data_IF_297856250142
#
_entry.id   IF_297856250142
#
_cell.length_a   1.000
_cell.length_b   1.000
_cell.length_c   1.000
_cell.angle_alpha   90.00
_cell.angle_beta   90.00
_cell.angle_gamma   90.00
#
_symmetry.space_group_name_H-M   'P 1'
#
loop_
_entity.id
_entity.type
_entity.pdbx_description
1 polymer ?
#
# COMPACT_ATOMS: atom_id res chain seq x y z
N UNK A 1 63.96 -29.05 25.93
CA UNK A 1 62.98 -28.97 25.95
C UNK A 1 61.63 -27.90 25.69
N UNK A 2 62.63 -26.56 26.47
CA UNK A 2 61.94 -25.37 26.39
C UNK A 2 61.40 -24.51 24.92
N UNK A 3 62.06 -25.34 24.14
CA UNK A 3 62.12 -24.62 22.77
C UNK A 3 61.20 -24.98 22.35
N UNK A 4 61.17 -26.34 21.96
CA UNK A 4 59.76 -27.02 21.36
C UNK A 4 57.62 -26.73 22.01
N UNK A 5 58.02 -25.88 23.48
CA UNK A 5 56.84 -25.31 23.99
C UNK A 5 56.44 -24.22 22.63
N UNK A 6 57.61 -23.75 23.12
CA UNK A 6 57.10 -21.80 22.34
C UNK A 6 56.64 -21.93 20.87
N UNK A 7 56.55 -22.92 19.78
CA UNK A 7 57.00 -22.83 18.29
C UNK A 7 55.72 -23.91 18.36
N UNK A 8 55.37 -24.72 19.77
CA UNK A 8 53.67 -24.94 19.16
C UNK A 8 52.35 -23.75 19.65
N UNK A 9 53.04 -22.94 20.83
CA UNK A 9 51.95 -22.19 21.20
C UNK A 9 51.54 -20.85 19.81
N UNK A 10 52.94 -20.76 19.00
CA UNK A 10 52.40 -19.40 17.90
C UNK A 10 51.45 -19.99 16.66
N UNK A 11 51.97 -21.73 16.33
CA UNK A 11 50.99 -22.15 15.50
C UNK A 11 49.39 -22.38 16.08
N UNK A 12 49.21 -22.51 16.95
CA UNK A 12 47.70 -22.53 17.51
C UNK A 12 47.19 -20.59 17.59
N UNK A 13 48.04 -19.54 17.91
CA UNK A 13 47.64 -18.11 17.62
C UNK A 13 47.66 -17.81 16.47
N UNK A 14 48.16 -18.38 15.05
CA UNK A 14 48.39 -18.55 13.68
C UNK A 14 46.24 -19.25 13.19
N UNK A 15 46.55 -20.02 13.89
CA UNK A 15 45.23 -20.83 13.67
C UNK A 15 44.05 -20.24 14.14
N UNK A 16 44.22 -19.67 15.46
CA UNK A 16 43.05 -18.69 15.52
C UNK A 16 42.63 -17.11 15.29
N UNK A 17 43.78 -16.90 14.55
CA UNK A 17 43.72 -15.65 14.03
C UNK A 17 43.10 -15.92 12.10
N UNK A 18 43.26 -17.12 12.01
CA UNK A 18 42.89 -17.58 10.60
C UNK A 18 40.84 -17.95 10.79
N UNK A 19 40.26 -17.95 11.79
CA UNK A 19 39.39 -18.13 11.92
C UNK A 19 38.08 -16.97 12.15
N UNK A 20 38.83 -15.99 12.96
CA UNK A 20 38.16 -14.87 13.02
C UNK A 20 37.37 -13.89 11.94
N UNK A 21 37.48 -14.30 10.34
CA UNK A 21 37.78 -13.16 9.04
C UNK A 21 36.24 -13.44 8.22
N UNK A 22 35.73 -14.63 8.59
CA UNK A 22 34.36 -14.49 7.98
C UNK A 22 32.93 -15.00 8.39
N UNK A 23 32.95 -13.80 9.30
CA UNK A 23 31.37 -12.71 9.64
C UNK A 23 30.86 -12.10 8.33
N UNK A 24 30.85 -12.89 7.20
CA UNK A 24 30.26 -12.32 6.29
C UNK A 24 28.92 -11.98 7.10
N UNK A 25 28.88 -10.80 7.02
CA UNK A 25 27.92 -9.61 6.87
C UNK A 25 26.92 -10.38 5.62
N UNK A 26 25.91 -10.37 6.20
CA UNK A 26 25.06 -10.84 4.92
C UNK A 26 24.22 -9.73 4.62
N UNK A 27 25.45 -9.03 4.07
CA UNK A 27 24.96 -7.53 3.37
C UNK A 27 24.04 -8.02 2.11
N UNK A 28 22.91 -7.79 1.82
CA UNK A 28 22.21 -8.01 1.29
C UNK A 28 22.76 -6.48 -0.42
N UNK A 29 22.92 -7.35 -1.07
CA UNK A 29 23.54 -6.67 -2.80
C UNK A 29 22.40 -6.10 -3.89
N UNK A 30 22.31 -4.83 -3.76
CA UNK A 30 20.96 -4.90 -4.48
C UNK A 30 21.13 -5.19 -6.12
N UNK A 31 19.96 -5.68 -6.56
CA UNK A 31 20.19 -5.99 -7.93
C UNK A 31 20.17 -4.97 -8.65
N UNK A 32 20.65 -4.87 -9.91
CA UNK A 32 20.35 -4.11 -11.07
C UNK A 32 19.67 -3.82 -11.70
N UNK A 33 18.61 -5.36 -11.56
CA UNK A 33 17.78 -5.60 -12.52
C UNK A 33 16.55 -5.07 -11.73
N UNK A 34 16.17 -5.28 -10.27
CA UNK A 34 14.85 -4.67 -9.95
C UNK A 34 15.02 -2.85 -9.45
N UNK A 35 13.85 -2.58 -10.10
CA UNK A 35 13.76 -1.09 -9.97
C UNK A 35 12.68 -0.17 -9.17
N UNK A 36 12.59 0.69 -8.71
CA UNK A 36 12.17 1.42 -7.74
C UNK A 36 10.96 2.36 -9.18
N UNK A 37 9.88 2.31 -8.99
CA UNK A 37 9.18 2.35 -10.21
C UNK A 37 8.39 3.78 -9.87
N UNK A 38 8.53 4.70 -10.26
CA UNK A 38 8.04 6.45 -9.86
C UNK A 38 6.88 6.85 -11.18
N UNK A 39 5.14 6.97 -10.68
CA UNK A 39 5.11 7.54 -11.54
C UNK A 39 4.26 8.55 -11.33
N UNK A 40 4.33 9.47 -12.01
CA UNK A 40 3.34 10.65 -11.67
C UNK A 40 2.51 11.15 -13.08
N UNK A 41 1.97 12.42 -12.37
CA UNK A 41 0.53 13.06 -13.25
C UNK A 41 -0.84 12.06 -13.44
N UNK A 42 -0.67 11.23 -12.32
CA UNK A 42 -1.75 10.32 -12.55
C UNK A 42 -3.54 10.64 -12.58
N UNK A 43 -4.44 10.16 -13.26
CA UNK A 43 -5.56 10.41 -13.70
C UNK A 43 -6.38 10.78 -12.58
N UNK A 44 -6.07 9.10 -11.68
CA UNK A 44 -6.36 9.61 -10.04
C UNK A 44 -5.86 9.42 -8.91
N UNK A 45 -6.54 9.36 -7.99
CA UNK A 45 -5.47 9.58 -6.17
C UNK A 45 -4.78 8.16 -6.17
N UNK A 46 -4.11 8.50 -5.59
CA UNK A 46 -2.93 9.75 -5.71
C UNK A 46 -2.16 9.79 -7.36
N UNK A 47 -2.07 11.02 -7.26
CA UNK A 47 -1.73 11.19 -8.98
C UNK A 47 -0.21 11.29 -8.69
N UNK A 48 0.72 11.05 -7.64
CA UNK A 48 1.69 10.36 -7.79
C UNK A 48 2.29 8.64 -6.51
N UNK A 49 3.25 7.53 -7.59
CA UNK A 49 2.84 6.50 -7.19
C UNK A 49 4.43 5.92 -7.32
N UNK A 50 4.30 4.99 -6.26
CA UNK A 50 5.96 4.45 -5.91
C UNK A 50 5.26 3.29 -5.56
N UNK A 51 6.05 2.24 -6.38
CA UNK A 51 6.13 0.98 -6.46
C UNK A 51 7.47 -0.13 -7.20
N UNK A 52 7.20 -1.22 -7.41
CA UNK A 52 8.46 -1.80 -7.64
C UNK A 52 8.37 -2.62 -9.24
N UNK A 53 9.53 -3.27 -9.57
CA UNK A 53 9.76 -3.58 -11.05
C UNK A 53 11.01 -4.33 -11.52
N UNK A 54 10.66 -5.29 -12.47
CA UNK A 54 11.85 -5.61 -12.69
C UNK A 54 12.21 -6.34 -14.15
N UNK A 55 13.18 -6.66 -14.19
CA UNK A 55 14.09 -6.96 -15.55
C UNK A 55 13.89 -8.72 -15.58
N UNK A 56 13.57 -9.24 -16.77
CA UNK A 56 13.78 -10.69 -17.28
C UNK A 56 14.60 -10.80 -18.29
N UNK A 57 15.41 -11.91 -17.70
CA UNK A 57 16.57 -12.47 -18.94
C UNK A 57 15.58 -12.78 -19.99
N UNK A 58 16.47 -12.15 -21.54
CA UNK A 58 15.99 -12.28 -22.78
C UNK A 58 14.68 -11.36 -23.47
N UNK A 59 14.06 -10.89 -22.18
CA UNK A 59 13.14 -9.88 -22.66
C UNK A 59 13.66 -8.64 -22.45
N UNK A 60 12.44 -7.78 -22.77
CA UNK A 60 12.68 -6.39 -23.35
C UNK A 60 11.20 -5.54 -22.40
N UNK A 61 12.04 -5.08 -21.45
CA UNK A 61 10.86 -4.17 -20.98
C UNK A 61 11.18 -4.24 -19.15
N UNK A 62 10.23 -3.44 -18.18
CA UNK A 62 10.60 -4.42 -16.82
C UNK A 62 8.94 -4.57 -16.25
N UNK A 63 8.86 -5.41 -15.98
CA UNK A 63 7.47 -5.94 -15.41
C UNK A 63 7.26 -5.10 -14.08
N UNK A 64 6.13 -5.17 -14.15
CA UNK A 64 5.74 -4.13 -13.07
C UNK A 64 3.77 -4.53 -12.71
N UNK A 65 3.21 -3.79 -11.58
CA UNK A 65 1.88 -4.36 -11.29
C UNK A 65 1.26 -3.07 -12.28
N UNK A 66 0.07 -3.14 -13.07
CA UNK A 66 -0.88 -2.43 -13.87
C UNK A 66 -0.80 -1.08 -12.87
N UNK A 67 -1.77 -1.20 -11.95
CA UNK A 67 -2.33 -0.28 -11.18
C UNK A 67 -1.22 1.12 -11.02
N UNK A 68 0.13 0.77 -10.53
CA UNK A 68 0.87 1.77 -9.93
C UNK A 68 1.72 2.53 -11.65
N UNK A 69 1.14 2.35 -12.57
CA UNK A 69 1.64 2.68 -13.45
C UNK A 69 0.50 3.82 -14.77
N UNK A 70 -0.88 3.27 -14.39
CA UNK A 70 -1.62 3.30 -15.41
C UNK A 70 -2.61 4.66 -15.15
N UNK A 71 -2.44 5.20 -16.34
CA UNK A 71 -3.00 6.41 -16.03
C UNK A 71 -1.99 7.79 -15.79
N UNK A 72 -1.10 7.66 -15.54
CA UNK A 72 0.13 8.36 -15.29
C UNK A 72 0.66 8.96 -16.36
N UNK A 73 1.34 10.15 -16.60
CA UNK A 73 1.67 10.53 -17.63
C UNK A 73 3.21 10.33 -17.81
N UNK A 74 3.67 10.19 -16.61
CA UNK A 74 5.47 9.65 -16.85
C UNK A 74 5.51 9.00 -15.76
N UNK A 75 6.07 7.79 -16.28
CA UNK A 75 7.17 6.93 -15.53
C UNK A 75 8.52 6.89 -15.84
N UNK A 76 9.26 6.40 -14.51
CA UNK A 76 10.40 6.71 -14.35
C UNK A 76 11.13 5.47 -13.68
N UNK A 77 11.57 4.39 -13.89
CA UNK A 77 12.46 3.31 -13.14
C UNK A 77 13.91 3.56 -12.56
N UNK A 78 14.43 3.71 -11.39
CA UNK A 78 15.65 3.96 -10.81
C UNK A 78 15.74 2.00 -10.36
N UNK A 79 17.11 1.75 -10.54
CA UNK A 79 17.67 0.48 -10.52
C UNK A 79 17.92 0.73 -8.86
N UNK A 80 18.31 -0.59 -8.40
CA UNK A 80 19.08 -0.77 -7.20
C UNK A 80 20.87 -0.94 -7.97
N UNK A 81 21.75 -0.80 -6.86
CA UNK A 81 22.51 -1.62 -6.87
C UNK A 81 23.74 -0.12 -8.24
N UNK A 82 24.32 -0.20 -9.01
CA UNK A 82 25.13 0.45 -10.27
C UNK A 82 24.22 0.19 -11.85
N UNK A 83 22.67 0.10 -11.56
CA UNK A 83 21.98 -0.16 -12.89
C UNK A 83 22.17 1.29 -13.24
N UNK A 84 20.99 1.28 -14.72
CA UNK A 84 20.95 2.71 -15.28
C UNK A 84 19.40 2.94 -15.01
N UNK A 85 19.25 4.35 -14.87
CA UNK A 85 17.86 4.46 -14.62
C UNK A 85 17.34 4.95 -15.89
N UNK A 86 15.93 4.44 -16.47
CA UNK A 86 15.20 4.71 -17.32
C UNK A 86 13.96 5.51 -17.28
N UNK A 87 13.67 6.43 -17.72
CA UNK A 87 12.66 7.47 -17.96
C UNK A 87 11.87 7.79 -19.30
N UNK A 88 10.44 8.01 -19.46
CA UNK A 88 9.96 8.47 -20.20
C UNK A 88 9.58 7.03 -20.76
N UNK A 89 9.49 6.25 -19.79
CA UNK A 89 8.68 4.67 -19.88
C UNK A 89 6.71 4.89 -20.10
N UNK A 90 6.64 3.89 -20.84
CA UNK A 90 5.19 4.07 -21.73
C UNK A 90 5.18 2.12 -21.61
N UNK A 91 3.35 1.85 -21.00
CA UNK A 91 2.93 0.96 -21.10
C UNK A 91 3.45 0.10 -22.55
N UNK A 92 4.08 -1.20 -22.67
CA UNK A 92 4.46 -1.16 -23.95
C UNK A 92 3.38 -2.58 -24.14
N UNK A 93 2.90 -3.65 -23.06
CA UNK A 93 1.98 -4.89 -23.01
C UNK A 93 1.62 -5.06 -21.46
N UNK A 94 0.66 -5.10 -21.43
CA UNK A 94 -0.13 -5.01 -19.93
C UNK A 94 -1.00 -7.17 -20.01
N UNK A 95 -1.03 -7.40 -18.59
CA UNK A 95 -1.82 -8.83 -18.87
C UNK A 95 -2.73 -8.00 -17.39
N UNK A 96 -4.72 -7.74 -18.42
CA UNK A 96 -5.11 -6.39 -17.52
C UNK A 96 -5.88 -7.39 -16.32
N UNK A 97 -6.47 -8.83 -16.89
CA UNK A 97 -6.71 -9.37 -15.78
C UNK A 97 -5.75 -10.01 -14.42
N UNK A 98 -4.54 -10.02 -14.59
CA UNK A 98 -3.63 -10.22 -13.29
C UNK A 98 -3.55 -8.47 -13.06
N UNK A 99 -3.35 -7.75 -13.33
CA UNK A 99 -2.65 -6.80 -13.29
C UNK A 99 -1.57 -6.34 -13.50
N UNK A 100 -0.99 -6.77 -14.23
CA UNK A 100 0.52 -6.68 -14.54
C UNK A 100 1.08 -5.69 -16.20
N UNK A 101 1.55 -5.09 -15.87
CA UNK A 101 2.39 -4.34 -17.01
C UNK A 101 3.70 -4.49 -17.70
N UNK A 102 4.20 -4.42 -18.53
CA UNK A 102 5.64 -4.58 -19.02
C UNK A 102 6.07 -2.96 -19.92
N UNK A 103 6.37 -2.51 -18.83
CA UNK A 103 7.34 -0.61 -19.30
C UNK A 103 8.22 -0.73 -20.24
N UNK A 104 8.15 0.11 -20.98
CA UNK A 104 8.96 0.07 -22.25
C UNK A 104 9.42 1.56 -22.56
N UNK A 105 10.88 1.61 -23.21
CA UNK A 105 11.47 2.77 -23.77
C UNK A 105 12.44 2.37 -25.02
N UNK A 106 12.37 3.35 -25.93
CA UNK A 106 13.88 2.95 -26.63
C UNK A 106 14.90 2.99 -25.99
N UNK A 107 15.44 3.43 -24.98
CA UNK A 107 16.50 3.27 -23.99
C UNK A 107 16.85 2.00 -23.78
N UNK A 108 15.74 1.29 -23.14
CA UNK A 108 15.33 0.10 -22.89
C UNK A 108 15.35 -1.16 -23.91
N UNK A 109 15.21 -0.97 -24.80
CA UNK A 109 15.26 -1.93 -26.07
C UNK A 109 17.20 -1.89 -26.84
N UNK A 110 17.49 -1.04 -26.57
CA UNK A 110 18.57 -1.15 -26.73
C UNK A 110 19.68 -1.89 -25.95
N UNK A 111 19.42 -1.77 -24.69
CA UNK A 111 20.37 -2.55 -23.34
C UNK A 111 20.19 -3.98 -23.79
N UNK A 112 21.61 -4.45 -23.05
CA UNK A 112 21.55 -5.94 -22.99
C UNK A 112 20.17 -6.70 -22.29
N UNK A 113 19.77 -7.88 -22.72
CA UNK A 113 18.60 -8.63 -22.38
C UNK A 113 19.15 -9.38 -21.04
N UNK A 114 19.49 -8.86 -20.46
CA UNK A 114 20.25 -9.23 -18.81
C UNK A 114 18.95 -9.10 -17.86
N UNK A 115 18.53 -9.98 -17.33
CA UNK A 115 17.87 -10.06 -16.08
C UNK A 115 17.45 -10.96 -15.15
N UNK A 116 16.43 -10.80 -14.40
CA UNK A 116 16.38 -12.11 -13.46
C UNK A 116 15.82 -13.38 -14.27
N UNK A 117 15.98 -14.32 -14.13
CA UNK A 117 16.12 -15.65 -14.38
C UNK A 117 14.22 -16.04 -14.36
N UNK A 118 13.89 -16.71 -14.77
CA UNK A 118 12.16 -17.20 -13.98
C UNK A 118 12.70 -18.41 -14.42
N UNK A 119 11.51 -19.51 -13.53
CA UNK A 119 11.40 -20.42 -13.57
C UNK A 119 10.50 -21.02 -15.36
N UNK A 120 10.92 -22.38 -15.40
CA UNK A 120 10.44 -22.95 -16.85
C UNK A 120 9.28 -23.42 -16.72
N UNK A 121 9.09 -24.15 -15.55
CA UNK A 121 8.23 -25.03 -15.12
C UNK A 121 6.97 -24.71 -14.10
N UNK A 122 5.66 -24.95 -14.31
CA UNK A 122 4.94 -24.47 -13.68
C UNK A 122 4.90 -24.77 -12.08
N UNK A 123 4.92 -23.47 -11.12
CA UNK A 123 5.02 -23.64 -9.54
C UNK A 123 4.56 -24.74 -9.10
N UNK A 124 5.35 -25.60 -8.49
CA UNK A 124 5.27 -26.54 -7.40
C UNK A 124 5.10 -26.33 -5.73
N UNK A 125 3.76 -25.97 -5.15
CA UNK A 125 3.61 -25.34 -3.78
C UNK A 125 4.32 -25.99 -3.13
N UNK A 126 5.25 -26.14 -2.47
CA UNK A 126 5.64 -26.79 -1.44
C UNK A 126 5.43 -25.73 -0.08
N UNK A 127 4.99 -26.29 1.03
CA UNK A 127 4.61 -25.56 2.14
C UNK A 127 6.25 -24.90 2.79
N UNK A 128 7.31 -25.88 2.97
CA UNK A 128 8.68 -26.25 3.51
C UNK A 128 9.43 -25.34 2.54
N UNK A 129 9.35 -24.92 1.51
CA UNK A 129 10.07 -23.78 0.62
C UNK A 129 9.87 -22.70 1.27
N UNK A 130 11.11 -21.59 1.60
CA UNK A 130 10.91 -20.32 1.74
C UNK A 130 11.16 -19.52 0.66
N UNK A 131 10.22 -18.25 0.44
CA UNK A 131 10.32 -17.61 -0.78
C UNK A 131 11.31 -16.16 0.14
N UNK A 132 11.37 -15.15 -1.17
CA UNK A 132 12.05 -14.09 -0.70
C UNK A 132 11.20 -12.64 -1.76
N UNK A 133 10.30 -11.75 -1.35
CA UNK A 133 10.28 -10.73 -2.09
C UNK A 133 10.96 -9.51 -2.31
N UNK A 134 11.60 -8.86 -3.23
CA UNK A 134 12.96 -8.11 -3.32
C UNK A 134 11.79 -6.83 -4.19
N UNK A 135 11.98 -5.57 -3.22
CA UNK A 135 11.40 -4.44 -3.86
C UNK A 135 11.75 -3.32 -2.97
N UNK A 136 10.57 -1.96 -2.85
CA UNK A 136 11.01 -0.79 -1.97
C UNK A 136 9.56 -0.18 -1.33
N UNK A 137 9.46 -0.96 -0.59
CA UNK A 137 8.38 -0.78 0.51
C UNK A 137 8.23 0.23 1.19
N UNK A 138 7.36 1.02 1.04
CA UNK A 138 7.21 2.28 1.75
C UNK A 138 8.04 4.01 1.30
N UNK A 139 8.10 2.88 -0.21
CA UNK A 139 9.37 4.17 -0.97
C UNK A 139 10.87 4.40 -0.77
N UNK A 140 10.86 3.27 0.45
CA UNK A 140 12.32 3.25 0.71
C UNK A 140 13.86 3.47 -0.74
N UNK A 141 14.56 4.29 -0.14
CA UNK A 141 15.66 4.52 -1.33
C UNK A 141 16.69 3.49 -1.42
N UNK A 142 16.39 2.24 -1.00
CA UNK A 142 17.13 1.08 -1.34
C UNK A 142 16.40 -0.28 -1.38
N UNK A 143 16.64 -0.96 -2.37
CA UNK A 143 16.01 -2.59 -2.28
C UNK A 143 15.87 -2.90 -0.86
N UNK A 144 14.78 -2.99 -0.31
CA UNK A 144 14.96 -4.57 0.79
C UNK A 144 13.91 -6.14 0.24
N UNK A 145 14.80 -6.81 1.22
CA UNK A 145 14.19 -7.93 0.66
C UNK A 145 13.30 -8.45 2.08
N UNK A 146 12.26 -8.91 1.66
CA UNK A 146 10.95 -10.07 2.70
C UNK A 146 11.01 -10.53 2.19
N UNK A 147 12.22 -11.65 3.52
CA UNK A 147 12.02 -13.09 3.43
C UNK A 147 11.23 -13.82 4.21
N UNK A 148 11.22 -15.34 3.99
CA UNK A 148 10.51 -16.00 4.57
C UNK A 148 9.61 -16.28 4.46
N UNK A 149 8.75 -15.45 2.89
CA UNK A 149 7.30 -15.95 2.33
C UNK A 149 6.55 -17.23 1.75
N UNK A 150 5.79 -17.41 2.63
CA UNK A 150 5.30 -18.62 2.10
C UNK A 150 4.07 -18.37 1.16
N UNK A 151 4.34 -19.45 0.55
CA UNK A 151 2.82 -19.68 -0.84
C UNK A 151 2.34 -20.42 -0.05
N UNK A 152 0.79 -20.13 -0.11
CA UNK A 152 -0.32 -21.30 0.45
C UNK A 152 -0.79 -21.75 -0.35
N UNK A 153 -1.24 -21.46 -1.16
CA UNK A 153 -1.95 -22.29 -2.18
C UNK A 153 -2.00 -21.79 -3.80
N UNK A 154 -2.65 -21.89 -4.64
CA UNK A 154 -3.55 -21.26 -5.73
C UNK A 154 -4.60 -21.17 -5.60
N UNK A 155 -5.21 -20.29 -5.96
CA UNK A 155 -6.53 -19.95 -5.81
C UNK A 155 -7.77 -19.16 -6.65
N UNK A 156 -7.98 -18.80 -6.78
CA UNK A 156 -8.82 -17.55 -7.57
C UNK A 156 -9.01 -16.17 -6.27
N UNK A 157 -8.17 -14.88 -6.94
CA UNK A 157 -8.62 -13.78 -6.22
C UNK A 157 -9.31 -13.26 -5.00
N UNK A 158 -10.35 -13.67 -6.26
CA UNK A 158 -12.30 -13.32 -5.50
C UNK A 158 -12.09 -14.14 -3.92
N UNK A 159 -11.72 -15.16 -3.97
CA UNK A 159 -11.62 -16.01 -2.62
C UNK A 159 -10.65 -15.75 -1.46
N UNK A 160 -9.69 -14.88 -1.90
CA UNK A 160 -9.10 -13.81 -1.02
C UNK A 160 -9.46 -12.88 0.16
N UNK A 161 -10.37 -12.33 -0.50
CA UNK A 161 -10.97 -10.82 -0.74
C UNK A 161 -11.81 -10.72 0.24
N UNK A 162 -12.11 -9.65 0.90
CA UNK A 162 -13.58 -9.31 1.76
C UNK A 162 -14.21 -9.02 1.05
N UNK A 163 -15.74 -8.41 1.42
CA UNK A 163 -17.17 -8.06 0.05
C UNK A 163 -16.76 -7.15 -0.03
N UNK A 164 -16.04 -5.57 0.72
CA UNK A 164 -15.16 -4.09 0.22
C UNK A 164 -14.52 -4.16 -0.90
N UNK A 165 -13.50 -5.20 -0.78
CA UNK A 165 -12.39 -5.18 -1.48
C UNK A 165 -12.92 -5.88 -3.10
N UNK A 166 -14.06 -6.96 -3.39
CA UNK A 166 -14.84 -7.44 -4.16
C UNK A 166 -15.52 -6.08 -4.71
N UNK A 167 -16.16 -5.45 -4.38
CA UNK A 167 -17.19 -4.18 -5.21
C UNK A 167 -16.19 -3.22 -5.31
N UNK A 168 -14.81 -3.12 -5.16
CA UNK A 168 -14.02 -1.94 -5.12
C UNK A 168 -13.21 -2.56 -6.86
N UNK A 169 -12.74 -3.65 -6.78
CA UNK A 169 -12.33 -4.33 -7.83
C UNK A 169 -13.11 -4.91 -9.17
N UNK A 170 -14.64 -5.22 -8.57
CA UNK A 170 -15.69 -5.43 -9.51
C UNK A 170 -15.99 -4.14 -10.26
N UNK A 171 -15.86 -2.95 -9.97
CA UNK A 171 -15.70 -1.52 -10.54
C UNK A 171 -14.67 -1.54 -11.29
N UNK A 172 -13.27 -1.28 -10.65
CA UNK A 172 -12.12 -1.00 -11.57
C UNK A 172 -12.14 -2.16 -12.49
N UNK A 173 -12.63 -3.24 -12.50
CA UNK A 173 -12.35 -4.12 -13.53
C UNK A 173 -11.11 -5.50 -13.68
N UNK A 174 -9.93 -4.76 -12.54
CA UNK A 174 -8.21 -5.36 -12.66
C UNK A 174 -8.12 -5.01 -11.45
N UNK A 175 -7.36 -6.27 -10.77
CA UNK A 175 -6.91 -7.60 -11.69
C UNK A 175 -8.84 -8.21 -11.28
N UNK A 176 -8.58 -9.17 -12.51
CA UNK A 176 -10.38 -9.94 -12.19
C UNK A 176 -10.38 -10.94 -11.35
N UNK A 177 -11.37 -11.24 -10.43
CA UNK A 177 -11.87 -12.04 -9.14
C UNK A 177 -11.41 -13.64 -9.57
N UNK A 178 -11.94 -13.66 -10.86
CA UNK A 178 -11.68 -15.20 -10.92
C UNK A 178 -10.13 -15.43 -11.73
N UNK A 179 -9.52 -14.33 -11.78
CA UNK A 179 -7.65 -14.37 -11.96
C UNK A 179 -6.87 -15.37 -10.91
N UNK A 180 -6.18 -16.53 -11.57
CA UNK A 180 -5.61 -17.54 -11.06
C UNK A 180 -4.18 -16.75 -10.30
N UNK A 181 -4.10 -16.35 -8.87
CA UNK A 181 -3.12 -15.91 -8.00
C UNK A 181 -2.73 -17.08 -7.25
N UNK A 182 -1.70 -16.63 -6.23
CA UNK A 182 -0.55 -17.71 -5.50
C UNK A 182 -0.80 -16.63 -4.56
N UNK A 183 -2.05 -17.29 -2.83
CA UNK A 183 -1.95 -16.96 -1.43
C UNK A 183 -1.08 -16.95 -1.16
N UNK A 184 -0.49 -15.83 -0.43
CA UNK A 184 1.20 -15.85 -0.06
C UNK A 184 0.74 -15.25 1.48
N UNK A 185 1.70 -15.94 2.62
CA UNK A 185 1.77 -15.21 3.71
C UNK A 185 2.94 -14.57 3.92
N UNK A 186 2.75 -13.18 3.71
CA UNK A 186 4.09 -12.40 3.79
C UNK A 186 3.20 -10.67 4.18
N UNK A 187 4.13 -9.75 5.01
CA UNK A 187 3.98 -8.49 4.53
C UNK A 187 4.18 -7.75 3.26
N UNK A 188 2.96 -8.04 2.19
CA UNK A 188 2.88 -7.05 1.01
C UNK A 188 2.50 -5.44 1.00
N UNK A 189 3.54 -4.96 1.65
CA UNK A 189 2.55 -3.42 1.82
C UNK A 189 3.11 -2.40 0.61
N UNK A 190 2.33 -1.25 0.53
CA UNK A 190 2.90 -0.58 -0.32
C UNK A 190 4.38 -0.36 -1.16
N UNK A 191 4.29 0.16 -2.30
CA UNK A 191 5.80 -0.05 -3.06
C UNK A 191 6.33 -1.24 -3.40
N UNK A 192 5.67 -2.86 -2.53
CA UNK A 192 6.16 -4.37 -3.11
C UNK A 192 5.22 -4.48 -4.53
N UNK A 193 4.21 -3.33 -5.22
CA UNK A 193 3.46 -4.03 -6.01
C UNK A 193 4.92 -3.99 -7.25
N UNK A 194 4.47 -4.93 -8.07
CA UNK A 194 5.20 -5.63 -9.02
C UNK A 194 6.81 -6.02 -8.98
N UNK A 195 7.25 -6.10 -7.55
CA UNK A 195 7.87 -6.57 -6.97
C UNK A 195 8.05 -8.12 -7.44
N UNK A 196 9.44 -8.82 -7.70
CA UNK A 196 9.66 -9.72 -7.79
C UNK A 196 9.71 -10.76 -6.53
N UNK A 197 8.96 -11.95 -6.76
CA UNK A 197 8.68 -13.23 -5.92
C UNK A 197 9.90 -14.27 -6.18
N UNK A 198 11.17 -14.51 -5.66
CA UNK A 198 11.74 -15.38 -5.82
C UNK A 198 12.24 -16.90 -5.04
N UNK A 199 12.12 -17.97 -5.72
CA UNK A 199 12.67 -18.74 -5.02
C UNK A 199 14.05 -18.86 -4.24
N UNK A 200 14.67 -19.78 -3.98
CA UNK A 200 16.00 -20.14 -3.17
C UNK A 200 17.32 -20.69 -4.25
N UNK A 201 16.66 -20.63 -5.33
CA UNK A 201 18.03 -20.54 -6.67
C UNK A 201 18.14 -18.99 -7.87
N UNK A 202 16.94 -17.61 -6.78
CA UNK A 202 16.70 -16.99 -7.22
C UNK A 202 16.30 -16.21 -8.77
N UNK A 203 15.34 -17.54 -8.98
CA UNK A 203 14.42 -17.03 -9.80
C UNK A 203 12.99 -16.60 -9.16
N UNK A 204 12.36 -16.14 -11.00
CA UNK A 204 11.63 -15.81 -10.81
C UNK A 204 10.15 -16.64 -10.61
N UNK A 205 9.36 -16.66 -9.36
CA UNK A 205 8.42 -17.51 -9.72
C UNK A 205 7.23 -16.79 -9.69
N UNK A 206 7.16 -15.43 -9.71
CA UNK A 206 5.72 -14.70 -9.33
C UNK A 206 6.06 -13.19 -9.08
N UNK A 207 5.25 -12.46 -9.62
CA UNK A 207 5.15 -11.20 -9.21
C UNK A 207 3.99 -11.06 -8.17
N UNK A 208 4.86 -10.52 -7.12
CA UNK A 208 4.22 -9.54 -5.86
C UNK A 208 2.70 -8.24 -6.73
N UNK A 209 1.56 -8.49 -6.26
CA UNK A 209 0.40 -7.82 -6.75
C UNK A 209 -0.13 -6.91 -5.80
N UNK A 210 -0.77 -7.77 -4.34
CA UNK A 210 -1.25 -6.72 -3.70
C UNK A 210 -1.35 -7.36 -2.49
N UNK A 211 -1.95 -6.91 -1.77
CA UNK A 211 -2.54 -7.35 -0.03
C UNK A 211 -3.22 -6.79 0.56
N UNK A 212 -4.16 -7.78 0.93
CA UNK A 212 -5.22 -6.96 2.41
C UNK A 212 -4.91 -6.20 3.12
N UNK A 213 -5.40 -4.88 3.81
CA UNK A 213 -5.28 -4.44 5.04
C UNK A 213 -3.87 -3.52 4.57
N UNK A 214 -3.69 -3.16 3.20
CA UNK A 214 -2.23 -2.59 2.96
C UNK A 214 -1.02 -3.16 3.24
N UNK A 215 -1.14 -4.63 3.52
CA UNK A 215 -0.24 -6.29 3.61
C UNK A 215 0.26 -6.28 5.43
N UNK A 216 -1.13 -5.32 6.09
CA UNK A 216 -0.35 -5.42 7.20
C UNK A 216 -1.17 -7.01 8.17
N UNK A 217 -1.82 -7.33 7.31
CA UNK A 217 -2.61 -8.87 8.18
C UNK A 217 -1.91 -10.10 7.39
N UNK A 218 -0.75 -9.81 6.96
CA UNK A 218 0.38 -11.18 5.99
C UNK A 218 -0.81 -11.84 5.14
N UNK A 219 -1.64 -11.22 4.73
CA UNK A 219 -2.24 -12.02 3.74
C UNK A 219 -2.21 -11.03 2.32
N UNK A 220 -1.44 -11.56 1.81
CA UNK A 220 -0.94 -11.06 0.29
C UNK A 220 -1.64 -11.99 -1.00
N UNK A 221 -1.38 -11.46 -2.27
CA UNK A 221 -1.45 -12.24 -3.07
C UNK A 221 -0.72 -11.47 -4.48
N UNK A 222 0.00 -12.88 -5.05
CA UNK A 222 1.18 -12.85 -6.35
C UNK A 222 0.59 -13.36 -7.62
N UNK A 223 1.22 -12.71 -8.65
CA UNK A 223 0.89 -12.76 -10.01
C UNK A 223 1.82 -14.44 -10.48
N UNK A 224 1.33 -15.81 -10.40
CA UNK A 224 2.05 -17.24 -10.55
C UNK A 224 2.63 -16.47 -12.12
N UNK A 225 3.84 -16.47 -12.59
CA UNK A 225 4.63 -16.15 -13.80
C UNK A 225 4.11 -16.92 -14.76
N UNK A 226 3.65 -18.26 -14.56
CA UNK A 226 3.14 -19.11 -15.68
C UNK A 226 1.67 -19.14 -15.76
N UNK A 227 1.22 -17.86 -15.77
CA UNK A 227 -0.37 -17.50 -15.57
C UNK A 227 -0.40 -16.17 -16.43
N UNK A 228 1.13 -15.91 -16.94
CA UNK A 228 0.76 -14.58 -17.23
C UNK A 228 0.36 -14.58 -19.05
N UNK A 229 -0.82 -14.15 -19.53
CA UNK A 229 -0.78 -13.47 -20.81
C UNK A 229 -1.23 -12.06 -21.26
N UNK A 230 0.04 -11.77 -22.09
CA UNK A 230 0.56 -10.31 -22.11
C UNK A 230 -0.01 -10.34 -23.36
N UNK A 231 -0.51 -9.32 -23.67
CA UNK A 231 -0.91 -8.23 -24.55
C UNK A 231 -0.26 -6.87 -25.15
N UNK A 232 0.20 -6.63 -26.34
CA UNK A 232 0.32 -5.44 -26.74
C UNK A 232 0.08 -4.65 -27.03
N UNK A 233 0.51 -3.31 -26.83
CA UNK A 233 -0.08 -2.14 -26.34
C UNK A 233 0.29 -1.11 -27.16
N UNK A 234 1.73 -0.92 -27.94
CA UNK A 234 2.04 0.28 -28.32
C UNK A 234 2.43 -0.51 -29.57
N UNK A 235 1.77 -0.11 -30.89
CA UNK A 235 2.46 -0.31 -32.02
C UNK A 235 3.72 0.04 -32.40
N UNK A 236 4.45 -0.93 -33.09
CA UNK A 236 5.86 -0.64 -33.08
C UNK A 236 6.37 -2.75 -32.23
N UNK A 237 5.55 -3.23 -31.36
CA UNK A 237 6.22 -4.33 -30.99
C UNK A 237 5.40 -5.26 -31.05
N UNK A 238 4.33 -5.45 -32.35
CA UNK A 238 3.28 -6.32 -32.82
C UNK A 238 1.93 -6.09 -32.02
N UNK A 239 1.03 -6.55 -33.06
CA UNK A 239 -0.36 -6.15 -33.41
C UNK A 239 -1.08 -5.14 -32.68
N UNK A 240 -1.95 -4.24 -33.42
CA UNK A 240 -3.27 -3.55 -32.63
C UNK A 240 -3.82 -4.26 -31.50
N UNK A 241 -3.02 -3.59 -30.62
CA UNK A 241 -4.40 -3.76 -29.16
C UNK A 241 -6.23 -3.71 -30.06
N UNK A 242 -6.49 -4.37 -29.36
CA UNK A 242 -8.17 -4.24 -30.13
C UNK A 242 -8.89 -2.87 -29.59
N UNK A 243 -9.40 -1.92 -29.68
CA UNK A 243 -10.07 -0.73 -29.63
C UNK A 243 -11.06 -1.17 -28.14
N UNK A 244 -11.13 -2.17 -28.11
CA UNK A 244 -11.97 -2.54 -26.51
C UNK A 244 -10.91 -2.76 -25.51
N UNK A 245 -9.84 -3.05 -25.35
CA UNK A 245 -8.64 -3.08 -24.59
C UNK A 245 -8.15 -1.23 -24.11
N UNK A 246 -8.36 -0.79 -25.27
CA UNK A 246 -8.02 0.90 -24.87
C UNK A 246 -8.84 1.05 -24.11
N UNK A 247 -9.79 1.22 -24.60
CA UNK A 247 -11.46 1.68 -23.82
C UNK A 247 -10.98 1.01 -22.21
N UNK A 248 -10.62 -0.27 -22.52
CA UNK A 248 -10.98 -0.63 -20.72
C UNK A 248 -9.98 -0.43 -20.10
N UNK A 249 -8.49 -0.06 -20.63
CA UNK A 249 -7.30 0.52 -19.98
C UNK A 249 -8.11 2.02 -19.46
N UNK A 250 -8.57 2.81 -19.87
CA UNK A 250 -9.28 3.94 -19.81
C UNK A 250 -9.33 3.70 -18.52
N UNK A 251 -10.64 3.19 -18.60
CA UNK A 251 -12.03 3.29 -18.40
C UNK A 251 -11.25 2.32 -16.04
N UNK A 252 -10.14 1.91 -16.62
CA UNK A 252 -9.40 1.27 -15.29
C UNK A 252 -8.34 2.34 -14.82
N UNK A 253 -7.97 3.57 -15.80
CA UNK A 253 -7.24 4.16 -15.64
C UNK A 253 -7.57 5.49 -14.40
N UNK A 254 -9.01 5.60 -14.95
CA UNK A 254 -9.81 6.82 -14.09
C UNK A 254 -10.39 6.00 -12.94
N UNK A 255 -10.58 4.70 -12.66
CA UNK A 255 -11.10 4.80 -11.06
C UNK A 255 -9.97 4.40 -10.59
N UNK A 256 -10.38 4.98 -8.81
CA UNK A 256 -9.62 5.28 -7.48
C UNK A 256 -9.09 3.52 -7.26
N UNK A 257 -7.70 3.23 -7.12
CA UNK A 257 -7.24 2.13 -6.73
C UNK A 257 -6.89 2.56 -5.06
N UNK A 258 -6.56 3.28 -4.90
CA UNK A 258 -6.14 3.64 -3.53
C UNK A 258 -6.60 3.05 -2.34
N UNK A 259 -7.45 2.37 -2.60
CA UNK A 259 -8.54 1.69 -1.39
C UNK A 259 -7.99 -0.01 -1.22
N UNK A 260 -8.05 -0.16 -2.26
CA UNK A 260 -7.34 -1.64 -2.64
C UNK A 260 -5.64 -1.67 -2.52
N UNK A 261 -4.96 -0.78 -3.39
CA UNK A 261 -3.80 -0.94 -3.63
C UNK A 261 -3.40 0.17 -2.57
N UNK A 262 -2.98 0.35 -1.64
CA UNK A 262 -2.39 0.97 -0.86
C UNK A 262 -0.96 1.20 -1.33
N UNK A 263 -0.95 2.69 -1.82
CA UNK A 263 0.19 3.32 -2.19
C UNK A 263 1.30 4.36 -1.40
N UNK A 264 2.41 4.14 -1.89
CA UNK A 264 3.46 5.02 -1.11
C UNK A 264 3.69 6.61 -2.14
N UNK A 265 3.10 7.96 -0.97
CA UNK A 265 3.49 8.71 -2.10
C UNK A 265 4.75 9.41 -1.60
N UNK A 266 5.63 10.34 -2.59
CA UNK A 266 6.75 10.78 -2.40
C UNK A 266 6.58 11.78 -0.97
N UNK A 267 5.82 11.77 -0.71
CA UNK A 267 5.58 12.75 1.06
C UNK A 267 5.47 12.24 2.29
N UNK A 268 5.34 10.66 1.94
CA UNK A 268 5.88 10.21 3.32
C UNK A 268 6.78 9.82 4.15
N UNK A 269 7.62 10.02 3.67
CA UNK A 269 8.99 10.05 3.95
C UNK A 269 9.85 11.19 4.38
N UNK A 270 8.54 12.64 4.20
CA UNK A 270 9.78 13.76 4.75
C UNK A 270 8.92 14.47 5.50
N UNK A 271 7.72 14.14 6.28
CA UNK A 271 7.03 14.14 7.55
C UNK A 271 7.62 13.79 9.07
N UNK A 272 8.85 12.56 8.39
CA UNK A 272 9.42 12.29 9.75
C UNK A 272 11.01 12.49 10.27
N UNK A 273 11.59 13.57 10.12
CA UNK A 273 12.56 13.84 10.12
C UNK A 273 13.22 15.37 10.38
N UNK A 274 12.43 16.21 10.12
CA UNK A 274 12.43 17.50 10.33
C UNK A 274 11.47 18.69 10.62
N UNK A 275 10.89 18.39 11.99
CA UNK A 275 10.31 18.90 13.30
C UNK A 275 11.13 19.00 14.32
N UNK A 276 11.35 20.51 14.32
CA UNK A 276 12.11 20.30 16.25
C UNK A 276 10.67 20.75 16.54
N UNK A 277 10.67 19.84 17.57
CA UNK A 277 9.30 19.62 18.37
C UNK A 277 10.17 20.82 19.48
N UNK A 278 8.99 22.11 19.39
CA UNK A 278 8.71 22.70 20.10
C UNK A 278 7.65 22.55 20.85
N UNK A 279 7.80 21.39 21.33
CA UNK A 279 6.66 21.32 22.19
C UNK A 279 5.91 22.48 23.64
N UNK A 280 5.03 23.06 23.14
CA UNK A 280 4.59 23.85 24.30
C UNK A 280 3.73 21.90 24.69
N UNK A 281 3.74 21.98 25.62
CA UNK A 281 3.56 20.66 26.64
C UNK A 281 1.98 21.47 26.33
N UNK A 282 1.21 21.60 25.81
CA UNK A 282 -0.32 21.68 26.55
C UNK A 282 -0.88 20.36 26.61
N UNK A 283 -1.48 20.34 27.91
CA UNK A 283 -1.68 19.00 28.52
C UNK A 283 -2.88 18.17 27.89
N UNK A 284 -2.26 16.87 27.48
CA UNK A 284 -3.09 16.21 26.72
C UNK A 284 -4.42 16.08 27.29
N UNK A 285 -5.58 16.33 26.50
CA UNK A 285 -6.80 16.32 26.60
C UNK A 285 -7.27 14.55 26.58
N UNK A 286 -7.29 14.02 27.75
CA UNK A 286 -7.57 13.02 27.89
C UNK A 286 -9.43 12.57 28.09
N UNK A 287 -9.92 12.70 26.76
CA UNK A 287 -10.94 12.24 26.80
C UNK A 287 -11.39 11.03 26.63
N UNK A 288 -12.06 10.06 26.83
CA UNK A 288 -12.71 9.06 26.27
C UNK A 288 -14.43 8.73 26.15
N UNK A 289 -14.45 7.90 25.14
CA UNK A 289 -16.18 7.28 25.10
C UNK A 289 -16.06 6.65 26.30
N UNK A 290 -16.95 6.50 26.58
CA UNK A 290 -17.43 6.01 28.24
C UNK A 290 -18.49 4.80 27.69
N UNK A 291 -19.54 4.71 27.03
CA UNK A 291 -21.01 4.11 27.00
C UNK A 291 -21.51 4.79 25.65
N UNK A 292 -22.49 4.39 25.04
CA UNK A 292 -23.52 4.46 24.21
C UNK A 292 -24.48 4.66 24.48
N UNK A 293 -25.58 5.73 23.90
CA UNK A 293 -26.31 6.49 24.46
C UNK A 293 -27.95 6.00 24.30
N UNK A 294 -28.53 4.58 24.88
CA UNK A 294 -29.47 4.04 24.52
C UNK A 294 -30.37 4.43 24.00
N UNK A 295 -30.62 5.44 24.17
CA UNK A 295 -32.06 6.22 23.23
C UNK A 295 -31.90 6.70 21.75
N UNK A 296 -30.51 7.06 21.21
CA UNK A 296 -30.11 7.01 19.89
C UNK A 296 -28.63 6.59 19.18
N UNK A 297 -28.82 5.74 17.84
CA UNK A 297 -28.30 4.93 17.88
C UNK A 297 -26.77 5.02 17.27
N UNK A 298 -26.39 6.98 17.57
CA UNK A 298 -25.02 7.64 17.43
C UNK A 298 -24.84 8.82 18.24
N UNK A 299 -25.27 8.46 19.92
CA UNK A 299 -24.85 9.02 21.01
C UNK A 299 -24.16 8.41 22.02
N UNK A 300 -23.06 9.03 22.39
CA UNK A 300 -22.20 9.11 22.98
C UNK A 300 -22.21 9.70 24.00
N UNK A 301 -21.68 9.28 25.49
CA UNK A 301 -21.11 9.92 26.41
C UNK A 301 -19.68 9.53 26.27
N UNK A 302 -19.22 10.93 26.73
CA UNK A 302 -17.54 11.21 26.81
C UNK A 302 -17.47 11.65 28.24
N UNK A 303 -16.00 11.12 28.67
CA UNK A 303 -15.89 11.41 30.28
C UNK A 303 -14.26 11.64 30.12
N UNK A 304 -14.01 12.14 30.97
CA UNK A 304 -12.18 12.65 30.95
C UNK A 304 -11.68 13.79 31.98
N UNK A 305 -10.71 14.09 32.59
CA UNK A 305 -9.72 15.73 33.42
C UNK A 305 -10.32 16.51 33.06
N UNK A 306 -10.46 16.66 31.95
CA UNK A 306 -10.59 18.20 31.17
C UNK A 306 -11.96 18.31 29.85
N UNK A 307 -12.78 17.63 30.59
CA UNK A 307 -14.60 17.98 29.42
C UNK A 307 -14.87 19.67 29.90
N UNK A 308 -13.97 20.56 30.96
CA UNK A 308 -14.02 21.70 31.42
C UNK A 308 -14.23 22.49 30.22
N UNK A 309 -13.38 22.64 29.33
CA UNK A 309 -13.41 23.47 28.16
C UNK A 309 -14.45 23.58 27.42
N UNK A 310 -14.73 22.34 26.68
CA UNK A 310 -15.83 21.76 25.35
C UNK A 310 -17.23 22.75 26.51
N UNK A 311 -18.23 22.94 25.61
CA UNK A 311 -19.52 23.53 25.18
C UNK A 311 -20.34 22.84 24.11
N UNK A 312 -21.95 22.75 24.71
CA UNK A 312 -22.52 22.45 23.60
C UNK A 312 -22.38 23.40 22.21
N UNK A 313 -22.41 22.42 20.89
CA UNK A 313 -21.90 22.58 19.62
C UNK A 313 -20.27 22.47 19.43
N UNK A 314 -19.09 22.29 20.26
CA UNK A 314 -18.28 22.01 20.17
C UNK A 314 -18.13 20.61 19.14
N UNK A 315 -17.22 20.80 18.42
CA UNK A 315 -16.48 19.41 17.67
C UNK A 315 -16.04 18.59 18.64
N UNK A 316 -15.86 17.21 18.25
CA UNK A 316 -14.72 16.13 18.85
C UNK A 316 -14.43 15.24 18.03
N UNK A 317 -13.27 14.88 17.73
CA UNK A 317 -12.99 13.70 17.50
C UNK A 317 -12.50 12.40 18.02
N UNK A 318 -12.93 11.25 17.35
CA UNK A 318 -13.46 10.06 17.73
C UNK A 318 -11.71 9.43 17.33
N UNK A 319 -10.75 8.51 17.48
CA UNK A 319 -10.02 7.66 17.55
C UNK A 319 -9.76 6.53 17.55
N UNK A 320 -9.36 5.69 16.28
CA UNK A 320 -8.99 4.52 16.53
C UNK A 320 -7.24 4.35 16.48
N UNK A 321 -7.08 3.81 16.78
CA UNK A 321 -5.55 3.08 17.02
C UNK A 321 -5.48 1.70 15.92
N UNK A 322 -5.79 1.08 15.22
CA UNK A 322 -5.88 0.08 14.74
C UNK A 322 -4.63 -0.74 14.60
N UNK A 323 -3.64 -0.03 14.56
CA UNK A 323 -2.30 -0.70 15.46
C UNK A 323 -1.18 0.59 16.27
N UNK A 324 -0.32 0.03 16.90
CA UNK A 324 0.14 1.02 18.01
C UNK A 324 1.18 1.78 16.25
N UNK A 325 1.14 2.92 16.95
CA UNK A 325 1.63 4.68 16.55
C UNK A 325 1.00 4.69 15.48
N UNK A 326 -0.35 3.93 15.02
CA UNK A 326 -0.41 4.90 14.14
C UNK A 326 -2.53 5.27 14.48
N UNK A 327 -2.92 6.36 14.74
CA UNK A 327 -4.04 7.01 14.74
C UNK A 327 -4.51 7.45 14.09
N UNK A 328 -5.84 6.83 13.83
CA UNK A 328 -6.75 7.68 12.78
C UNK A 328 -8.20 8.06 13.42
N UNK A 329 -8.41 9.36 12.76
CA UNK A 329 -9.94 9.63 12.90
C UNK A 329 -11.17 8.69 12.27
N UNK A 330 -11.81 8.25 13.45
CA UNK A 330 -12.78 7.55 12.82
C UNK A 330 -14.25 7.85 12.63
N UNK A 331 -14.39 9.11 13.51
CA UNK A 331 -15.40 9.89 14.11
C UNK A 331 -15.44 11.12 14.30
N UNK A 332 -16.74 12.25 13.80
CA UNK A 332 -16.97 13.18 14.55
C UNK A 332 -18.20 13.45 15.22
N UNK A 333 -17.80 14.03 16.24
CA UNK A 333 -18.92 14.22 16.94
C UNK A 333 -19.26 15.70 17.48
N UNK A 334 -20.61 15.96 17.56
CA UNK A 334 -20.80 16.94 18.21
C UNK A 334 -21.57 16.92 19.34
N UNK A 335 -20.97 18.18 20.43
CA UNK A 335 -21.44 18.04 21.79
C UNK A 335 -23.21 18.62 21.96
N UNK A 336 -23.76 18.19 22.37
CA UNK A 336 -25.41 17.95 22.19
C UNK A 336 -25.83 18.74 24.09
N UNK A 337 -24.84 17.73 24.88
CA UNK A 337 -25.68 18.07 26.50
C UNK A 337 -23.72 17.92 27.18
N UNK A 338 -23.99 18.73 28.50
CA UNK A 338 -22.89 18.69 29.38
C UNK A 338 -22.97 18.23 30.42
N UNK A 339 -22.79 17.87 31.31
CA UNK A 339 -22.45 18.01 33.13
C UNK A 339 -21.12 18.25 33.60
N UNK A 340 -21.02 18.55 34.52
CA UNK A 340 -19.67 18.53 35.84
C UNK A 340 -18.88 17.31 34.84
N UNK A 341 -18.95 16.63 34.72
CA UNK A 341 -17.63 15.65 34.27
C UNK A 341 -17.70 14.53 33.01
N UNK A 342 -18.77 15.01 32.54
CA UNK A 342 -19.50 13.74 31.28
C UNK A 342 -20.15 14.75 29.93
N UNK A 343 -19.44 15.12 28.89
CA UNK A 343 -20.20 15.22 27.76
C UNK A 343 -20.68 14.54 26.91
N UNK A 344 -22.34 14.80 26.40
CA UNK A 344 -22.93 13.76 25.44
C UNK A 344 -22.83 14.54 23.93
N UNK A 345 -22.63 13.31 22.94
CA UNK A 345 -21.95 14.09 21.39
C UNK A 345 -22.65 12.97 20.92
N UNK A 346 -23.49 13.64 20.06
CA UNK A 346 -23.93 13.11 18.70
C UNK A 346 -22.80 12.83 17.20
N UNK A 347 -22.67 11.65 16.93
CA UNK A 347 -22.20 11.68 16.00
C UNK A 347 -22.52 12.50 14.40
N UNK A 348 -21.82 12.82 14.11
CA UNK A 348 -22.10 13.52 12.86
C UNK A 348 -21.40 12.99 11.52
N UNK A 349 -20.29 12.45 11.60
CA UNK A 349 -19.79 11.85 10.25
C UNK A 349 -19.17 10.40 11.11
N UNK A 350 -18.73 9.13 10.19
CA UNK A 350 -18.47 8.08 11.00
C UNK A 350 -17.88 7.41 9.88
N UNK A 351 -16.30 6.68 10.36
CA UNK A 351 -15.99 5.70 9.06
C UNK A 351 -16.64 4.40 8.68
N UNK A 352 -17.12 4.23 8.10
CA UNK A 352 -18.35 2.88 7.74
C UNK A 352 -17.45 1.72 8.24
N UNK A 353 -15.93 1.69 7.95
CA UNK A 353 -15.34 0.10 8.52
C UNK A 353 -15.03 0.01 10.36
N UNK A 354 -15.01 1.07 11.27
CA UNK A 354 -14.98 0.88 12.17
C UNK A 354 -16.40 1.25 13.66
N UNK A 355 -16.35 0.52 14.34
CA UNK A 355 -17.05 1.09 15.08
C UNK A 355 -16.96 2.04 16.38
N UNK A 356 -17.38 2.81 16.74
CA UNK A 356 -17.19 3.52 18.38
C UNK A 356 -17.29 2.85 19.33
N UNK A 357 -16.10 2.70 19.72
CA UNK A 357 -16.35 2.07 21.12
C UNK A 357 -16.05 2.71 22.13
N UNK A 358 -16.40 1.79 23.35
CA UNK A 358 -15.53 2.31 24.96
C UNK A 358 -14.23 2.34 24.72
N UNK A 359 -14.06 3.38 25.79
CA UNK A 359 -12.59 3.88 26.26
C UNK A 359 -11.60 4.22 24.45
N UNK A 360 -12.03 4.77 23.24
CA UNK A 360 -11.65 5.16 22.39
C UNK A 360 -11.02 6.64 22.63
N UNK A 361 -9.94 7.60 22.43
CA UNK A 361 -9.85 8.29 22.66
C UNK A 361 -10.19 9.59 22.11
N UNK A 362 -10.64 10.66 22.56
CA UNK A 362 -11.93 11.96 21.97
C UNK A 362 -10.49 12.82 22.16
N UNK A 363 -10.57 14.02 21.33
CA UNK A 363 -9.95 15.08 21.26
C UNK A 363 -10.46 16.23 20.36
N UNK A 364 -10.20 17.24 20.39
CA UNK A 364 -10.98 18.42 19.18
C UNK A 364 -9.79 18.75 18.22
N UNK A 365 -8.55 17.82 17.74
CA UNK A 365 -7.63 18.23 16.78
C UNK A 365 -8.39 18.22 15.59
N UNK A 366 -8.98 18.71 15.02
CA UNK A 366 -9.68 18.96 13.35
C UNK A 366 -8.63 18.26 12.47
N UNK A 367 -7.14 18.74 12.58
CA UNK A 367 -6.38 18.23 11.65
C UNK A 367 -6.75 17.53 10.91
N UNK A 368 -7.02 15.66 11.64
CA UNK A 368 -6.97 15.08 11.57
C UNK A 368 -8.30 14.20 10.41
N UNK A 369 -8.94 14.82 10.42
CA UNK A 369 -10.54 14.69 9.76
C UNK A 369 -9.68 14.75 8.15
N UNK A 370 -9.22 15.20 7.49
CA UNK A 370 -8.87 15.69 6.25
C UNK A 370 -8.06 14.09 5.79
N UNK A 371 -7.36 13.53 6.65
CA UNK A 371 -6.83 12.18 6.47
C UNK A 371 -7.70 11.01 6.25
N UNK A 372 -8.76 11.16 7.13
CA UNK A 372 -10.27 10.16 7.23
C UNK A 372 -10.63 10.11 6.21
N UNK A 373 -11.70 8.48 6.05
CA UNK A 373 -12.67 8.63 4.88
C UNK A 373 -14.15 8.31 5.68
N UNK A 374 -14.54 9.67 6.40
CA UNK A 374 -15.66 9.42 7.30
C UNK A 374 -16.98 9.63 6.09
N UNK A 375 -18.20 9.41 6.68
CA UNK A 375 -19.34 9.44 5.84
C UNK A 375 -20.29 10.30 6.73
N UNK A 376 -21.53 10.89 6.45
CA UNK A 376 -22.48 11.11 7.19
C UNK A 376 -23.29 9.93 7.34
N UNK A 377 -23.49 10.01 9.20
CA UNK A 377 -24.34 9.03 9.51
C UNK A 377 -25.93 9.32 9.53
N UNK A 378 -26.25 10.65 9.15
CA UNK A 378 -27.85 10.92 9.01
C UNK A 378 -28.61 10.24 7.45
N UNK A 379 -28.52 9.30 7.35
CA UNK A 379 -29.12 8.59 5.76
C UNK A 379 -30.23 9.94 4.93
N UNK A 380 -30.33 11.18 5.90
CA UNK A 380 -30.91 12.15 4.52
C UNK A 380 -29.70 13.06 3.95
N UNK A 381 -28.53 12.86 4.69
CA UNK A 381 -27.64 13.64 4.30
C UNK A 381 -26.37 13.01 3.27
N UNK A 382 -26.53 14.05 1.72
CA UNK A 382 -25.90 13.06 0.62
C UNK A 382 -24.25 13.24 0.87
N UNK A 383 -24.06 13.90 1.61
CA UNK A 383 -22.43 14.31 1.99
C UNK A 383 -22.14 15.48 3.13
N UNK A 384 -21.09 15.98 3.24
CA UNK A 384 -20.25 17.12 3.60
C UNK A 384 -19.49 17.82 2.87
N UNK A 385 -19.14 18.84 3.12
CA UNK A 385 -18.19 19.93 3.27
C UNK A 385 -16.92 19.51 3.95
N UNK A 386 -15.76 19.25 2.93
CA UNK A 386 -14.50 18.88 3.46
C UNK A 386 -13.70 20.29 3.35
N UNK A 387 -13.79 21.48 2.44
CA UNK A 387 -13.69 22.68 2.40
C UNK A 387 -14.17 23.22 1.43
N UNK A 388 -14.54 25.09 1.54
CA UNK A 388 -15.11 25.74 1.22
C UNK A 388 -15.84 25.30 -0.98
N UNK A 389 -14.87 24.61 -1.07
CA UNK A 389 -14.55 24.11 -2.71
C UNK A 389 -14.88 22.82 -2.75
N UNK A 390 -15.21 21.75 -2.20
CA UNK A 390 -14.80 20.43 -2.16
C UNK A 390 -15.59 19.71 -0.83
N UNK A 391 -17.19 19.43 -1.66
CA UNK A 391 -17.54 18.37 -0.91
C UNK A 391 -17.26 16.41 -1.14
N UNK A 392 -17.17 16.12 0.20
CA UNK A 392 -17.41 14.48 -0.20
C UNK A 392 -19.35 13.86 -0.03
N UNK A 393 -19.10 13.19 -1.13
CA UNK A 393 -20.72 12.64 -0.88
C UNK A 393 -20.79 11.53 -0.52
N UNK A 394 -21.59 10.21 0.00
CA UNK A 394 -21.78 9.47 0.41
C UNK A 394 -21.22 8.77 -0.58
N UNK A 395 -21.17 7.43 -0.77
CA UNK A 395 -20.69 6.23 -1.52
C UNK A 395 -22.19 5.76 -2.28
N UNK A 396 -23.17 5.63 -1.89
CA UNK A 396 -24.52 5.42 -1.83
C UNK A 396 -25.32 6.24 -2.47
N UNK A 397 -24.75 7.67 -3.12
CA UNK A 397 -25.48 8.79 -2.73
C UNK A 397 -26.83 8.78 -4.09
N UNK A 398 -27.86 9.26 -4.22
CA UNK A 398 -28.69 9.21 -5.05
C UNK A 398 -29.10 10.47 -6.43
N UNK A 399 -27.67 11.05 -6.05
CA UNK A 399 -27.34 12.21 -6.54
C UNK A 399 -27.32 12.19 -8.18
N UNK A 400 -28.29 13.12 -8.96
CA UNK A 400 -27.66 12.93 -10.62
C UNK A 400 -27.20 14.29 -11.02
N UNK A 401 -26.53 14.79 -12.02
CA UNK A 401 -25.45 16.02 -12.52
C UNK A 401 -26.70 16.75 -12.86
N UNK A 402 -26.45 18.13 -12.30
CA UNK A 402 -27.51 19.30 -11.75
C UNK A 402 -27.92 19.19 -10.73
N UNK A 403 -28.26 18.12 -9.38
CA UNK A 403 -28.63 18.20 -8.22
C UNK A 403 -28.44 19.51 -7.47
N UNK A 404 -29.00 20.05 -7.07
CA UNK A 404 -28.70 21.10 -6.16
C UNK A 404 -28.66 21.11 -4.83
N UNK A 405 -27.21 21.03 -4.27
CA UNK A 405 -27.25 20.81 -2.83
C UNK A 405 -27.53 22.03 -1.97
N UNK A 406 -28.13 21.70 -0.84
CA UNK A 406 -28.16 22.59 0.11
C UNK A 406 -27.46 22.36 1.71
N UNK A 407 -26.79 23.10 1.77
CA UNK A 407 -25.88 23.53 2.94
C UNK A 407 -27.08 23.12 4.66
N UNK A 408 -27.21 22.19 5.15
CA UNK A 408 -27.66 22.55 6.54
C UNK A 408 -26.97 23.44 7.50
N UNK A 409 -27.12 23.81 8.02
CA UNK A 409 -26.71 24.83 8.71
C UNK A 409 -26.81 24.57 10.64
#
# INVERSE_FOLDING_TARGET
MRQWLISGLLVVALLSIGITLLAQDDSFEPSPHIYRVKAAGCTSAPEQRVQSGFRVTGQVGIFTALHGVLGCKTVIAEPGGDGQTFHDLSIGKVDIDHDVAVLWSRGLADEPLEGLVVITETLQIDQKASYQVIGYPLNVFRQKPTVDVKILERTELGNLLTNDAILVLEERMSPALDAKVLSIQTHLIPGHSGAPLLNQANQVVAIGNGGLDAGRIEMGWAIPWDELDLSTIVAGVSQEVSWSERRRLREIGDSDSGYIFSYSTPEQLTTTLTAPVSSTVEAAVDLRVVDEGLADQHTYYIEGNNTAPFTIGDDLIVYAEPNPDLEIAIALLKVVGKSSTTLTAQAILVDPRYEIRTRMRVDNNLGHLSESQLIPVFEYVDGYLLRPTRIRLRPDHGLAVGAQLQALA
#
